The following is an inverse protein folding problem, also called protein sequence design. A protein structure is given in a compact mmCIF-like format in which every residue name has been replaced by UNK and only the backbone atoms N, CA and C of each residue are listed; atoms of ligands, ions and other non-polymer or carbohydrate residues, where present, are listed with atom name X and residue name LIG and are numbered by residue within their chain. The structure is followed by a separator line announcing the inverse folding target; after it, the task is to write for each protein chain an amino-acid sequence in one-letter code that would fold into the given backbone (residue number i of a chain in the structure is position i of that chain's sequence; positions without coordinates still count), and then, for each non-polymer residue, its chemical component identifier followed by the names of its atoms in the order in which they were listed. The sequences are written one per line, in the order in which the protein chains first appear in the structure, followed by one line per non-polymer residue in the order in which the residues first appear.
data_IF_120749513995
#
_entry.id   IF_120749513995
#
_cell.length_a   1.000
_cell.length_b   1.000
_cell.length_c   1.000
_cell.angle_alpha   90.00
_cell.angle_beta   90.00
_cell.angle_gamma   90.00
#
_symmetry.space_group_name_H-M   'P 1'
#
loop_
_entity.id
_entity.type
_entity.pdbx_description
1 polymer ?
#
# COMPACT_ATOMS: atom_id res chain seq x y z
N UNK A 1 42.30 -65.67 -142.24
CA UNK A 1 43.15 -64.71 -141.74
C UNK A 1 42.01 -63.36 -141.34
N UNK A 2 40.93 -62.83 -142.19
CA UNK A 2 40.38 -61.47 -141.72
C UNK A 2 38.92 -62.34 -140.99
N UNK A 3 38.41 -62.85 -140.50
CA UNK A 3 38.08 -63.60 -139.47
C UNK A 3 38.17 -63.32 -138.35
N UNK A 4 39.77 -63.35 -138.09
CA UNK A 4 40.35 -62.94 -136.82
C UNK A 4 40.43 -61.90 -136.61
N UNK A 5 40.55 -61.14 -137.47
CA UNK A 5 41.30 -59.54 -137.25
C UNK A 5 39.89 -58.80 -136.68
N UNK A 6 38.75 -59.44 -137.41
CA UNK A 6 36.92 -58.50 -137.14
C UNK A 6 37.04 -58.98 -135.45
N UNK A 7 36.79 -59.88 -135.42
CA UNK A 7 36.92 -60.59 -133.95
C UNK A 7 37.92 -60.33 -132.95
N UNK A 8 38.60 -59.44 -132.90
CA UNK A 8 39.58 -58.74 -132.44
C UNK A 8 39.18 -56.91 -132.18
N UNK A 9 39.19 -56.62 -133.55
CA UNK A 9 38.55 -55.32 -133.36
C UNK A 9 37.22 -54.77 -133.15
N UNK A 10 36.05 -56.15 -132.63
CA UNK A 10 34.85 -56.06 -131.85
C UNK A 10 35.53 -55.86 -130.37
N UNK A 11 36.57 -57.03 -129.99
CA UNK A 11 36.77 -57.19 -128.97
C UNK A 11 37.29 -55.48 -128.21
N UNK A 12 37.99 -54.85 -129.25
CA UNK A 12 38.83 -53.43 -129.06
C UNK A 12 37.41 -52.83 -128.64
N UNK A 13 36.68 -52.63 -129.42
CA UNK A 13 35.48 -51.69 -129.66
C UNK A 13 34.76 -51.77 -128.27
N UNK A 14 34.21 -53.06 -128.21
CA UNK A 14 33.25 -53.26 -126.75
C UNK A 14 34.02 -52.95 -125.71
N UNK A 15 36.12 -53.21 -125.36
CA UNK A 15 36.66 -52.98 -124.69
C UNK A 15 36.72 -51.12 -124.19
N UNK A 16 36.68 -50.78 -125.29
CA UNK A 16 36.44 -49.24 -125.35
C UNK A 16 35.04 -48.49 -125.18
N UNK A 17 34.15 -48.50 -125.37
CA UNK A 17 32.83 -48.83 -124.30
C UNK A 17 33.22 -48.83 -123.28
N UNK A 18 33.42 -50.04 -122.89
CA UNK A 18 33.34 -50.49 -120.86
C UNK A 18 34.19 -49.87 -120.65
N UNK A 19 35.47 -48.98 -121.09
CA UNK A 19 36.44 -48.00 -120.47
C UNK A 19 35.53 -46.47 -120.77
N UNK A 20 35.11 -46.26 -121.69
CA UNK A 20 34.54 -44.74 -121.26
C UNK A 20 32.81 -45.12 -120.94
N UNK A 21 32.27 -46.27 -120.05
CA UNK A 21 31.30 -46.36 -119.09
C UNK A 21 31.95 -46.26 -117.89
N UNK A 22 32.76 -47.01 -117.81
CA UNK A 22 33.45 -47.14 -116.30
C UNK A 22 34.05 -45.65 -115.96
N UNK A 23 34.98 -44.52 -117.07
CA UNK A 23 35.16 -43.41 -116.77
C UNK A 23 33.98 -42.21 -116.48
N UNK A 24 32.75 -42.47 -117.09
CA UNK A 24 31.68 -41.78 -116.94
C UNK A 24 31.40 -42.43 -115.50
N UNK A 25 31.07 -43.64 -114.94
CA UNK A 25 30.62 -44.33 -113.97
C UNK A 25 31.75 -43.65 -112.56
N UNK A 26 32.58 -43.65 -113.09
CA UNK A 26 33.80 -42.73 -112.01
C UNK A 26 33.32 -41.55 -111.63
N UNK A 27 33.77 -40.81 -112.43
CA UNK A 27 33.07 -39.37 -112.74
C UNK A 27 32.12 -39.20 -111.62
N UNK A 28 30.59 -39.81 -112.15
CA UNK A 28 29.44 -39.64 -111.73
C UNK A 28 29.67 -40.12 -109.66
N UNK A 29 30.25 -41.00 -109.61
CA UNK A 29 30.99 -41.81 -108.38
C UNK A 29 31.51 -40.19 -107.36
N UNK A 30 32.52 -40.07 -108.44
CA UNK A 30 33.09 -38.75 -108.21
C UNK A 30 32.26 -37.18 -107.39
N UNK A 31 31.59 -37.32 -108.34
CA UNK A 31 30.77 -36.09 -108.30
C UNK A 31 29.47 -36.48 -106.86
N UNK A 32 28.92 -37.65 -107.17
CA UNK A 32 28.23 -37.94 -105.75
C UNK A 32 28.94 -37.85 -104.13
N UNK A 33 30.26 -38.47 -104.15
CA UNK A 33 31.13 -38.50 -103.16
C UNK A 33 31.36 -36.72 -102.91
N UNK A 34 31.55 -36.27 -103.66
CA UNK A 34 31.57 -34.44 -103.45
C UNK A 34 30.55 -33.77 -102.77
N UNK A 35 29.28 -34.42 -103.03
CA UNK A 35 27.86 -33.94 -102.54
C UNK A 35 28.00 -34.14 -101.17
N UNK A 36 27.51 -35.62 -101.59
CA UNK A 36 27.68 -36.08 -99.91
C UNK A 36 28.57 -35.65 -98.55
N UNK A 37 29.89 -35.22 -99.49
CA UNK A 37 30.98 -34.75 -98.41
C UNK A 37 30.51 -33.59 -98.00
N UNK A 38 30.03 -32.58 -98.96
CA UNK A 38 28.99 -31.04 -98.48
C UNK A 38 28.09 -31.55 -98.01
N UNK A 39 27.03 -32.11 -97.75
CA UNK A 39 26.08 -32.65 -96.98
C UNK A 39 26.68 -32.74 -95.78
N UNK A 40 27.52 -33.70 -95.42
CA UNK A 40 28.20 -34.35 -94.40
C UNK A 40 29.03 -33.09 -93.50
N UNK A 41 29.75 -32.19 -94.06
CA UNK A 41 30.10 -30.96 -93.59
C UNK A 41 29.23 -30.04 -93.21
N UNK A 42 27.74 -30.10 -93.89
CA UNK A 42 27.08 -28.75 -93.58
C UNK A 42 26.34 -29.70 -92.23
N UNK A 43 25.69 -30.58 -91.89
CA UNK A 43 25.19 -31.77 -91.02
C UNK A 43 26.14 -31.51 -90.05
N UNK A 44 27.72 -31.68 -89.87
CA UNK A 44 28.40 -31.63 -88.90
C UNK A 44 28.57 -30.24 -88.12
N UNK A 45 28.52 -29.09 -89.15
CA UNK A 45 28.76 -27.20 -88.68
C UNK A 45 27.27 -27.38 -87.79
N UNK A 46 25.96 -28.09 -88.36
CA UNK A 46 24.80 -27.71 -87.63
C UNK A 46 24.44 -28.87 -86.52
N UNK A 47 25.16 -29.94 -86.45
CA UNK A 47 25.45 -30.66 -85.15
C UNK A 47 26.13 -29.78 -84.06
N UNK A 48 27.40 -29.06 -84.15
CA UNK A 48 27.95 -28.40 -83.33
C UNK A 48 27.55 -26.88 -83.24
N UNK A 49 26.53 -26.46 -83.99
CA UNK A 49 25.89 -25.10 -83.43
C UNK A 49 25.07 -25.71 -82.79
N UNK A 50 23.94 -26.70 -82.98
CA UNK A 50 23.16 -27.27 -81.63
C UNK A 50 23.84 -27.98 -80.72
N UNK A 51 24.78 -28.25 -80.27
CA UNK A 51 25.80 -28.68 -79.01
C UNK A 51 25.68 -27.27 -78.27
N UNK A 52 26.65 -26.27 -79.24
CA UNK A 52 26.46 -25.02 -78.57
C UNK A 52 25.64 -24.40 -78.06
N UNK A 53 24.32 -24.41 -78.73
CA UNK A 53 23.62 -23.86 -77.96
C UNK A 53 23.01 -24.62 -76.84
N UNK A 54 22.60 -25.85 -76.80
CA UNK A 54 22.62 -27.18 -75.70
C UNK A 54 23.24 -26.54 -74.82
N UNK A 55 24.85 -26.61 -74.48
CA UNK A 55 25.41 -25.97 -73.39
C UNK A 55 25.25 -24.71 -73.17
N UNK A 56 25.29 -23.67 -73.84
CA UNK A 56 24.70 -22.21 -73.83
C UNK A 56 23.30 -22.42 -72.99
N UNK A 57 22.48 -23.14 -73.21
CA UNK A 57 21.00 -22.79 -72.62
C UNK A 57 20.91 -24.00 -71.06
N UNK A 58 21.74 -24.97 -71.31
CA UNK A 58 22.21 -25.44 -69.66
C UNK A 58 22.81 -24.82 -68.90
N UNK A 59 23.90 -24.48 -69.10
CA UNK A 59 24.59 -22.67 -68.00
C UNK A 59 23.56 -22.00 -67.64
N UNK A 60 22.94 -21.30 -68.85
CA UNK A 60 21.62 -20.34 -68.78
C UNK A 60 20.77 -20.74 -66.94
N UNK A 61 20.28 -22.41 -67.61
CA UNK A 61 19.39 -22.77 -66.66
C UNK A 61 20.10 -23.05 -65.24
N UNK A 62 21.52 -23.31 -65.17
CA UNK A 62 22.45 -23.52 -64.37
C UNK A 62 22.36 -21.99 -63.14
N UNK A 63 22.67 -21.11 -64.22
CA UNK A 63 22.84 -19.98 -63.39
C UNK A 63 21.61 -19.74 -62.53
N UNK A 64 20.59 -19.62 -63.85
CA UNK A 64 19.20 -19.16 -62.72
C UNK A 64 18.51 -19.78 -62.04
N UNK A 65 19.03 -21.62 -61.67
CA UNK A 65 18.52 -22.04 -60.71
C UNK A 65 19.33 -21.45 -59.41
N UNK A 66 20.41 -21.39 -59.73
CA UNK A 66 21.56 -20.81 -58.87
C UNK A 66 21.52 -19.80 -58.25
N UNK A 67 21.10 -18.81 -59.02
CA UNK A 67 20.44 -17.22 -58.65
C UNK A 67 19.18 -17.39 -57.89
N UNK A 68 18.17 -18.57 -57.91
CA UNK A 68 17.06 -18.74 -57.47
C UNK A 68 17.23 -18.72 -56.14
N UNK A 69 17.89 -20.17 -56.13
CA UNK A 69 18.27 -20.93 -54.23
C UNK A 69 19.03 -19.66 -53.75
N UNK A 70 19.61 -19.07 -54.47
CA UNK A 70 20.30 -17.87 -53.06
C UNK A 70 18.64 -16.99 -53.20
N UNK A 71 18.45 -16.57 -53.58
CA UNK A 71 17.14 -15.85 -53.64
C UNK A 71 16.22 -16.37 -51.97
N UNK A 72 15.59 -17.75 -52.37
CA UNK A 72 15.46 -18.71 -51.35
C UNK A 72 16.05 -18.64 -50.30
N UNK A 73 17.39 -19.06 -50.27
CA UNK A 73 18.12 -18.98 -48.85
C UNK A 73 18.06 -17.74 -48.15
N UNK A 74 18.03 -16.58 -48.96
CA UNK A 74 18.72 -15.27 -48.21
C UNK A 74 16.62 -14.91 -47.24
N UNK A 75 15.70 -15.27 -48.25
CA UNK A 75 14.28 -14.91 -48.04
C UNK A 75 14.09 -15.59 -46.78
N UNK A 76 14.30 -17.10 -46.62
CA UNK A 76 14.08 -17.93 -45.46
C UNK A 76 15.02 -17.24 -44.44
N UNK A 77 16.18 -17.08 -44.84
CA UNK A 77 17.42 -16.48 -43.21
C UNK A 77 16.47 -15.21 -42.71
N UNK A 78 16.11 -14.52 -43.23
CA UNK A 78 15.27 -13.31 -43.40
C UNK A 78 14.00 -13.70 -42.15
N UNK A 79 13.41 -14.63 -43.18
CA UNK A 79 11.78 -14.97 -42.09
C UNK A 79 12.46 -15.16 -41.05
N UNK A 80 13.33 -16.75 -40.58
CA UNK A 80 13.68 -17.23 -39.38
C UNK A 80 14.03 -16.49 -38.58
N UNK A 81 14.84 -15.11 -38.86
CA UNK A 81 15.72 -13.61 -38.22
C UNK A 81 14.40 -13.06 -37.30
N UNK A 82 13.18 -12.75 -38.31
CA UNK A 82 12.18 -11.67 -37.78
C UNK A 82 11.71 -13.20 -36.76
N UNK A 83 10.74 -14.26 -37.52
CA UNK A 83 10.58 -15.12 -36.05
C UNK A 83 11.34 -15.10 -34.74
N UNK A 84 12.95 -15.36 -34.83
CA UNK A 84 13.39 -15.46 -33.35
C UNK A 84 13.02 -13.77 -32.97
N UNK A 85 13.17 -12.86 -33.58
CA UNK A 85 13.42 -11.60 -32.94
C UNK A 85 11.72 -11.56 -32.23
N UNK A 86 10.34 -11.74 -32.86
CA UNK A 86 9.21 -11.62 -32.51
C UNK A 86 8.87 -12.85 -31.28
N UNK A 87 9.96 -13.94 -31.54
CA UNK A 87 9.77 -14.83 -30.04
C UNK A 87 10.48 -14.20 -28.79
N UNK A 88 11.15 -13.41 -29.30
CA UNK A 88 12.21 -12.65 -27.87
C UNK A 88 11.26 -11.76 -27.71
N UNK A 89 10.58 -11.26 -28.14
CA UNK A 89 9.65 -10.29 -27.95
C UNK A 89 8.83 -10.33 -26.76
N UNK A 90 8.06 -11.66 -27.62
CA UNK A 90 6.76 -12.08 -26.43
C UNK A 90 7.39 -12.89 -25.24
N UNK A 91 8.50 -13.40 -25.24
CA UNK A 91 8.81 -14.15 -24.22
C UNK A 91 9.53 -12.73 -23.21
N UNK A 92 10.01 -11.75 -23.67
CA UNK A 92 10.23 -10.30 -22.76
C UNK A 92 8.86 -10.10 -22.46
N UNK A 93 7.96 -9.91 -22.90
CA UNK A 93 6.86 -9.85 -22.45
C UNK A 93 5.97 -10.33 -21.18
N UNK A 94 6.11 -11.59 -21.91
CA UNK A 94 5.52 -12.89 -20.79
C UNK A 94 6.09 -12.91 -19.20
N UNK A 95 7.34 -12.39 -19.61
CA UNK A 95 8.52 -12.55 -18.20
C UNK A 95 8.07 -10.88 -17.44
N UNK A 96 7.75 -9.99 -18.28
CA UNK A 96 7.11 -8.71 -17.48
C UNK A 96 5.94 -8.97 -16.57
N UNK A 97 5.16 -10.13 -17.47
CA UNK A 97 3.42 -10.35 -17.12
C UNK A 97 3.41 -11.02 -15.64
N UNK A 98 4.25 -11.90 -15.84
CA UNK A 98 4.92 -12.84 -14.98
C UNK A 98 5.76 -12.08 -13.63
N UNK A 99 6.60 -11.23 -13.82
CA UNK A 99 7.01 -10.41 -12.85
C UNK A 99 5.67 -9.81 -11.90
N UNK A 100 4.97 -8.82 -12.94
CA UNK A 100 3.86 -8.19 -12.32
C UNK A 100 3.07 -8.77 -11.36
N UNK A 101 2.47 -10.03 -11.75
CA UNK A 101 1.53 -11.07 -11.21
C UNK A 101 2.19 -11.46 -10.22
N UNK A 102 3.38 -11.70 -9.84
CA UNK A 102 4.15 -12.41 -8.89
C UNK A 102 3.91 -11.39 -7.63
N UNK A 103 4.26 -9.84 -8.57
CA UNK A 103 4.45 -8.57 -7.16
C UNK A 103 2.91 -8.12 -6.57
N UNK A 104 1.96 -8.49 -7.73
CA UNK A 104 0.46 -8.73 -7.18
C UNK A 104 0.17 -9.22 -6.11
N UNK A 105 0.72 -10.56 -6.51
CA UNK A 105 0.43 -11.64 -5.47
C UNK A 105 0.74 -11.31 -4.69
N UNK A 106 1.96 -10.94 -4.17
CA UNK A 106 3.00 -10.60 -3.26
C UNK A 106 2.21 -9.75 -1.84
N UNK A 107 1.61 -8.74 -2.79
CA UNK A 107 0.97 -6.97 -2.02
C UNK A 107 -0.01 -7.53 -1.71
N UNK A 108 -1.49 -8.79 -2.16
CA UNK A 108 -2.76 -9.54 -1.34
C UNK A 108 -2.46 -9.68 0.15
N UNK A 109 -1.64 -10.45 0.66
CA UNK A 109 -1.35 -10.68 1.66
C UNK A 109 -1.98 -9.97 2.59
N UNK A 110 0.02 -8.90 2.39
CA UNK A 110 -0.07 -7.61 3.47
C UNK A 110 -1.32 -6.86 3.15
N UNK A 111 -1.66 -6.52 2.29
CA UNK A 111 -3.06 -5.69 2.11
C UNK A 111 -4.30 -6.47 2.62
N UNK A 112 -4.72 -7.85 2.73
CA UNK A 112 -5.21 -8.59 3.82
C UNK A 112 -5.65 -8.33 5.05
N UNK A 113 -4.02 -8.58 5.86
CA UNK A 113 -3.38 -8.25 7.04
C UNK A 113 -3.93 -7.04 7.45
N UNK A 114 -3.93 -5.89 6.48
CA UNK A 114 -4.01 -4.93 7.08
C UNK A 114 -5.42 -4.27 7.09
N UNK A 115 -6.32 -4.90 6.18
CA UNK A 115 -7.70 -4.73 6.15
C UNK A 115 -8.59 -5.66 7.60
N UNK A 116 -7.67 -6.36 7.78
CA UNK A 116 -7.84 -7.53 9.04
C UNK A 116 -8.11 -6.52 10.14
N UNK A 117 -6.87 -6.12 10.64
CA UNK A 117 -5.72 -5.69 11.38
C UNK A 117 -7.33 -4.00 11.51
N UNK A 118 -7.42 -3.37 10.62
CA UNK A 118 -8.20 -2.41 10.93
C UNK A 118 -10.14 -2.70 11.43
N UNK A 119 -9.83 -3.77 10.65
CA UNK A 119 -11.84 -4.41 11.38
C UNK A 119 -11.35 -4.62 12.42
N UNK A 120 -10.58 -5.18 13.06
CA UNK A 120 -9.98 -5.41 14.95
C UNK A 120 -10.29 -3.68 15.28
N UNK A 121 -9.39 -3.03 14.78
CA UNK A 121 -9.41 -2.07 16.10
C UNK A 121 -11.15 -1.15 15.84
N UNK A 122 -11.85 -1.20 14.28
CA UNK A 122 -12.76 -1.00 14.50
C UNK A 122 -13.74 -1.61 15.45
N UNK A 123 -13.97 -2.96 15.41
CA UNK A 123 -14.52 -3.35 16.43
C UNK A 123 -14.31 -3.11 17.57
N UNK A 124 -13.31 -2.61 18.26
CA UNK A 124 -12.47 -2.47 19.36
C UNK A 124 -13.39 -1.06 19.88
N UNK A 125 -13.12 -0.18 19.04
CA UNK A 125 -14.11 1.27 19.05
C UNK A 125 -15.47 0.94 19.06
N UNK A 126 -15.95 0.36 18.26
CA UNK A 126 -17.84 0.31 18.79
C UNK A 126 -17.32 -0.06 20.19
N UNK A 127 -17.22 -1.59 20.71
CA UNK A 127 -17.21 -2.32 21.48
C UNK A 127 -17.48 -0.79 23.10
N UNK A 128 -15.99 -0.20 22.88
CA UNK A 128 -15.91 1.13 23.64
C UNK A 128 -16.79 1.83 23.21
N UNK A 129 -18.10 2.50 22.40
CA UNK A 129 -18.48 3.41 22.21
C UNK A 129 -19.56 2.97 23.04
N UNK A 130 -20.24 1.32 22.67
CA UNK A 130 -21.31 1.18 23.49
C UNK A 130 -21.11 0.94 24.97
N UNK A 131 -20.10 0.81 25.94
CA UNK A 131 -19.37 0.91 26.86
C UNK A 131 -19.57 2.33 27.29
N UNK A 132 -18.87 3.53 27.00
CA UNK A 132 -19.62 4.79 26.90
C UNK A 132 -20.93 5.02 27.07
N UNK A 133 -21.91 4.60 25.79
CA UNK A 133 -22.95 4.68 25.76
C UNK A 133 -23.46 4.43 27.00
N UNK A 134 -23.52 2.90 27.29
CA UNK A 134 -23.91 2.32 28.77
C UNK A 134 -23.98 3.36 29.53
N UNK A 135 -22.22 3.39 30.12
CA UNK A 135 -22.28 4.51 31.41
C UNK A 135 -22.79 5.91 31.23
N UNK A 136 -22.95 6.35 30.38
CA UNK A 136 -23.50 7.75 29.59
C UNK A 136 -25.36 7.46 30.46
N UNK A 137 -25.94 6.50 29.80
CA UNK A 137 -27.20 6.35 30.11
C UNK A 137 -27.09 5.98 31.41
N UNK A 138 -26.20 5.65 32.40
CA UNK A 138 -26.36 5.40 34.01
C UNK A 138 -26.67 6.49 34.98
N UNK A 139 -25.10 7.29 34.15
CA UNK A 139 -25.36 8.68 34.68
C UNK A 139 -26.31 9.52 34.81
N UNK A 140 -26.71 9.64 33.41
CA UNK A 140 -28.36 10.34 32.86
C UNK A 140 -29.56 10.01 34.04
N UNK A 141 -29.62 8.43 34.26
CA UNK A 141 -30.74 8.04 35.44
C UNK A 141 -30.08 8.44 36.66
N UNK A 142 -29.02 8.28 37.33
CA UNK A 142 -28.63 8.67 38.39
C UNK A 142 -28.96 10.40 38.44
N UNK A 143 -28.60 11.05 37.92
CA UNK A 143 -28.93 12.48 37.50
C UNK A 143 -30.41 12.95 37.64
N UNK A 144 -31.05 11.91 37.14
CA UNK A 144 -32.87 11.89 37.35
C UNK A 144 -33.20 11.94 38.32
N UNK A 145 -32.34 10.53 39.10
CA UNK A 145 -32.91 10.03 40.40
C UNK A 145 -32.65 10.88 41.37
N UNK A 146 -31.75 11.67 41.62
CA UNK A 146 -31.24 12.70 42.25
C UNK A 146 -31.50 13.81 41.92
N UNK A 147 -32.03 14.29 40.65
CA UNK A 147 -33.48 15.47 40.81
C UNK A 147 -34.75 15.36 41.15
N UNK A 148 -35.37 14.04 41.42
CA UNK A 148 -36.35 13.84 41.68
C UNK A 148 -36.13 13.95 43.32
N UNK A 149 -35.13 13.28 43.66
CA UNK A 149 -35.04 13.34 45.30
C UNK A 149 -35.03 14.24 45.62
N UNK A 150 -33.94 15.87 45.20
CA UNK A 150 -34.11 16.71 45.49
C UNK A 150 -35.30 18.06 45.88
N UNK A 151 -35.91 17.44 44.29
CA UNK A 151 -37.46 18.15 44.34
C UNK A 151 -38.64 17.70 45.39
N UNK A 152 -38.43 16.21 45.97
CA UNK A 152 -39.19 16.11 46.79
C UNK A 152 -38.79 16.38 48.25
N UNK A 153 -37.86 16.63 48.73
CA UNK A 153 -36.63 17.08 49.62
C UNK A 153 -37.06 18.72 50.17
N UNK A 154 -37.62 19.47 48.91
CA UNK A 154 -37.73 20.78 48.64
C UNK A 154 -39.48 20.90 48.94
N UNK A 155 -40.41 20.01 48.52
CA UNK A 155 -41.07 19.93 48.86
C UNK A 155 -41.46 19.50 50.61
N UNK A 156 -41.06 18.93 50.80
CA UNK A 156 -41.36 18.16 52.45
C UNK A 156 -40.69 19.82 53.24
N UNK A 157 -39.79 19.89 53.04
CA UNK A 157 -39.47 21.46 53.12
C UNK A 157 -40.46 22.43 53.39
N UNK A 158 -40.89 22.36 52.05
CA UNK A 158 -41.53 23.91 52.36
C UNK A 158 -43.12 23.67 52.82
N UNK A 159 -43.37 22.10 53.17
CA UNK A 159 -44.93 21.72 53.78
C UNK A 159 -44.53 22.12 55.21
N UNK A 160 -43.42 21.66 55.84
CA UNK A 160 -42.99 21.45 57.18
C UNK A 160 -42.98 23.18 57.88
N UNK A 161 -42.62 24.24 56.73
CA UNK A 161 -41.99 25.32 57.01
C UNK A 161 -43.66 25.91 56.89
N UNK A 162 -44.51 25.51 56.31
CA UNK A 162 -45.54 25.98 56.47
C UNK A 162 -46.52 25.45 57.57
N UNK A 163 -46.33 24.39 57.56
CA UNK A 163 -46.85 23.70 59.30
C UNK A 163 -46.31 24.85 60.54
N UNK A 164 -44.91 24.81 60.07
CA UNK A 164 -44.42 25.58 61.29
C UNK A 164 -44.81 26.84 61.60
N UNK A 165 -45.40 27.84 60.73
CA UNK A 165 -45.98 28.97 60.34
C UNK A 165 -47.39 28.95 60.70
N UNK A 166 -48.04 28.28 60.39
CA UNK A 166 -49.70 27.82 61.25
C UNK A 166 -49.43 27.99 62.11
N UNK A 167 -48.74 26.48 62.80
CA UNK A 167 -48.61 26.73 64.55
C UNK A 167 -48.15 28.29 65.19
N UNK A 168 -46.62 28.71 64.66
CA UNK A 168 -46.64 30.40 65.09
C UNK A 168 -48.12 31.60 65.28
N UNK A 169 -48.73 31.11 63.77
CA UNK A 169 -49.92 31.82 63.79
C UNK A 169 -50.76 31.92 64.76
N UNK A 170 -50.79 30.28 65.18
CA UNK A 170 -51.86 29.65 66.26
C UNK A 170 -51.49 30.48 67.98
N UNK A 171 -49.91 30.32 67.93
CA UNK A 171 -49.30 30.62 68.94
C UNK A 171 -49.80 32.45 69.22
N UNK A 172 -49.35 33.19 68.15
CA UNK A 172 -49.31 34.57 68.55
C UNK A 172 -50.72 34.55 68.57
N UNK A 173 -52.26 33.94 68.05
CA UNK A 173 -53.41 34.53 68.41
C UNK A 173 -53.58 34.36 69.69
N UNK A 174 -53.38 32.98 70.55
CA UNK A 174 -53.13 32.80 71.81
C UNK A 174 -52.59 33.79 72.76
N UNK A 175 -51.25 34.77 72.22
CA UNK A 175 -50.52 35.26 73.05
C UNK A 175 -51.76 36.57 72.96
N UNK A 176 -51.89 36.76 71.70
CA UNK A 176 -53.19 38.17 71.53
C UNK A 176 -54.14 37.94 72.62
N UNK A 177 -54.45 36.82 72.70
CA UNK A 177 -55.98 36.43 73.83
C UNK A 177 -55.52 36.38 74.91
N UNK A 178 -54.09 36.47 75.55
CA UNK A 178 -53.80 36.61 76.90
C UNK A 178 -53.64 37.50 77.47
N UNK A 179 -52.70 39.00 76.20
CA UNK A 179 -52.19 39.90 76.28
C UNK A 179 -53.76 40.88 76.58
N UNK A 180 -54.99 40.48 76.32
CA UNK A 180 -56.52 41.16 76.10
C UNK A 180 -56.63 40.57 77.70
N UNK A 181 -57.06 39.42 78.06
CA UNK A 181 -57.09 38.89 79.11
C UNK A 181 -56.60 39.69 80.39
N UNK A 182 -55.12 39.74 80.24
CA UNK A 182 -54.19 40.51 81.25
C UNK A 182 -54.77 41.91 81.29
N UNK A 183 -54.75 42.81 80.40
CA UNK A 183 -54.87 44.16 80.03
C UNK A 183 -56.83 44.12 80.92
N UNK A 184 -57.63 43.09 80.65
CA UNK A 184 -58.94 43.18 81.33
C UNK A 184 -58.50 42.86 82.97
N UNK A 185 -57.76 41.87 83.11
CA UNK A 185 -57.56 41.97 84.62
C UNK A 185 -56.71 43.14 85.31
N UNK A 186 -56.42 43.91 84.52
CA UNK A 186 -55.37 44.99 85.08
C UNK A 186 -56.14 46.15 84.85
N UNK A 187 -56.88 46.25 84.15
CA UNK A 187 -58.02 47.20 84.56
C UNK A 187 -59.24 47.01 85.64
N UNK A 188 -59.24 45.80 85.83
CA UNK A 188 -59.95 45.18 87.52
C UNK A 188 -58.87 45.68 88.38
N UNK A 189 -57.54 45.39 88.65
CA UNK A 189 -56.43 45.89 89.40
C UNK A 189 -55.62 47.02 89.45
N UNK A 190 -56.30 47.95 89.56
CA UNK A 190 -55.17 49.75 89.14
C UNK A 190 -53.78 49.34 89.08
N UNK A 191 -53.69 50.11 88.55
CA UNK A 191 -51.96 50.20 87.88
C UNK A 191 -50.96 50.01 89.18
N UNK A 192 -50.06 49.61 89.11
CA UNK A 192 -49.03 49.14 90.23
C UNK A 192 -47.47 49.61 89.67
N UNK A 193 -47.30 50.35 89.76
CA UNK A 193 -45.96 51.34 89.61
C UNK A 193 -44.88 50.86 90.40
N UNK A 194 -43.78 49.63 89.94
CA UNK A 194 -42.70 49.31 90.54
C UNK A 194 -41.77 48.79 88.92
N UNK A 195 -42.01 49.21 87.99
CA UNK A 195 -40.83 49.02 87.11
C UNK A 195 -39.30 49.50 87.14
N UNK A 196 -39.40 51.00 87.56
CA UNK A 196 -38.23 51.81 87.03
C UNK A 196 -36.50 51.47 87.61
N UNK A 197 -36.82 50.27 88.46
CA UNK A 197 -35.58 50.22 89.12
C UNK A 197 -34.70 49.33 88.51
N UNK A 198 -35.82 47.82 87.37
CA UNK A 198 -35.24 47.45 86.59
C UNK A 198 -34.71 47.13 85.55
N UNK A 199 -35.64 48.78 84.52
CA UNK A 199 -35.07 49.11 83.78
C UNK A 199 -33.63 49.67 83.67
N UNK A 200 -33.19 50.40 84.72
CA UNK A 200 -31.54 50.55 84.87
C UNK A 200 -30.58 49.43 84.86
N UNK A 201 -31.06 49.03 85.52
CA UNK A 201 -30.08 47.60 85.42
C UNK A 201 -30.01 46.78 84.23
N UNK A 202 -31.28 47.08 83.11
CA UNK A 202 -31.02 46.55 82.03
C UNK A 202 -30.91 47.22 80.68
N UNK A 203 -30.85 48.29 80.82
CA UNK A 203 -29.77 49.36 80.20
C UNK A 203 -28.56 49.32 80.21
N UNK A 204 -27.83 49.31 81.25
CA UNK A 204 -26.03 48.86 81.29
C UNK A 204 -25.94 47.47 80.72
N UNK A 205 -26.58 46.75 81.25
CA UNK A 205 -26.46 45.13 80.48
C UNK A 205 -26.42 45.47 79.08
N UNK A 206 -27.41 46.06 78.71
CA UNK A 206 -27.99 46.02 76.79
C UNK A 206 -26.86 47.00 76.59
N UNK A 207 -26.21 47.54 77.19
CA UNK A 207 -24.91 49.06 76.36
C UNK A 207 -23.73 48.19 76.43
N UNK A 208 -23.50 47.34 77.13
CA UNK A 208 -22.22 46.44 77.57
C UNK A 208 -22.23 45.32 76.49
N UNK A 209 -23.08 44.63 76.14
CA UNK A 209 -23.45 43.61 75.01
C UNK A 209 -23.52 44.38 73.64
N UNK A 210 -23.97 45.48 73.45
CA UNK A 210 -24.30 46.56 72.33
C UNK A 210 -22.73 46.60 71.77
N UNK A 211 -21.45 47.09 73.11
CA UNK A 211 -20.09 47.01 72.72
C UNK A 211 -19.85 45.90 72.07
N UNK A 212 -19.69 44.82 72.88
CA UNK A 212 -19.59 43.70 72.45
C UNK A 212 -19.83 42.94 70.95
N UNK A 213 -21.13 43.11 70.60
CA UNK A 213 -21.33 42.68 69.58
C UNK A 213 -20.39 43.63 68.57
N UNK A 214 -19.95 45.03 68.52
CA UNK A 214 -19.51 45.99 67.80
C UNK A 214 -18.06 45.43 67.34
N UNK A 215 -17.79 44.90 69.00
CA UNK A 215 -16.37 44.18 68.51
C UNK A 215 -16.19 43.25 67.82
N UNK A 216 -17.17 42.29 68.37
CA UNK A 216 -16.81 40.74 67.39
C UNK A 216 -17.54 41.00 65.69
N UNK A 217 -18.21 41.73 65.97
CA UNK A 217 -18.45 42.66 64.30
C UNK A 217 -17.27 43.26 63.63
N UNK A 218 -16.68 43.92 64.46
CA UNK A 218 -15.19 44.42 63.60
C UNK A 218 -14.37 42.60 63.45
N UNK A 219 -14.24 42.30 64.73
CA UNK A 219 -13.18 41.10 64.15
C UNK A 219 -13.54 39.77 63.56
N UNK A 220 -14.83 39.60 63.29
CA UNK A 220 -15.02 38.67 62.45
C UNK A 220 -15.03 39.61 60.55
N UNK A 221 -14.92 41.21 60.34
CA UNK A 221 -14.87 41.49 59.32
C UNK A 221 -13.12 41.46 59.06
N UNK A 222 -12.22 41.29 60.14
CA UNK A 222 -11.07 41.58 59.74
C UNK A 222 -10.27 40.24 59.44
N UNK A 223 -11.03 38.85 60.61
CA UNK A 223 -10.69 37.63 59.94
C UNK A 223 -10.94 37.31 58.13
N UNK A 224 -12.18 37.96 58.11
CA UNK A 224 -12.90 37.32 56.91
C UNK A 224 -11.81 38.22 55.60
N UNK A 225 -11.09 39.60 55.99
CA UNK A 225 -10.18 39.76 55.20
C UNK A 225 -9.09 39.33 54.99
N UNK A 226 -8.65 38.89 56.12
CA UNK A 226 -6.95 37.88 56.13
C UNK A 226 -7.25 36.56 55.45
N UNK A 227 -8.46 36.14 55.30
CA UNK A 227 -9.15 34.64 54.64
C UNK A 227 -9.33 35.18 53.44
N UNK A 228 -9.43 35.94 53.07
CA UNK A 228 -9.76 36.58 51.18
C UNK A 228 -7.90 36.61 50.64
N UNK A 229 -7.23 37.55 51.60
CA UNK A 229 -5.75 37.57 51.49
C UNK A 229 -5.00 36.22 51.15
N UNK A 230 -5.31 35.32 52.49
CA UNK A 230 -4.76 34.22 52.10
C UNK A 230 -4.86 33.32 51.14
N UNK A 231 -6.24 33.34 50.90
CA UNK A 231 -7.02 32.85 49.33
C UNK A 231 -6.48 33.21 48.20
N UNK A 232 -6.27 34.40 48.14
CA UNK A 232 -5.38 35.36 47.04
C UNK A 232 -3.98 34.64 46.97
N UNK A 233 -3.43 34.50 48.02
CA UNK A 233 -1.84 33.76 48.14
C UNK A 233 -2.37 32.48 47.88
N UNK A 234 -3.05 31.44 47.89
CA UNK A 234 -2.63 30.18 47.76
C UNK A 234 -3.09 29.87 45.65
N UNK A 235 -3.88 31.00 45.63
CA UNK A 235 -4.49 31.36 43.90
C UNK A 235 -3.12 31.36 43.35
N UNK A 236 -2.12 32.19 43.99
CA UNK A 236 -1.50 32.87 43.34
C UNK A 236 0.00 32.06 43.17
N UNK A 237 0.05 31.12 44.54
CA UNK A 237 1.02 30.20 44.47
C UNK A 237 1.05 28.92 43.11
N UNK A 238 -0.51 28.71 43.04
CA UNK A 238 -1.11 27.29 42.29
C UNK A 238 -1.04 28.07 40.78
N UNK A 239 -0.88 29.31 40.57
CA UNK A 239 -1.06 29.92 39.38
C UNK A 239 0.97 29.58 38.65
N UNK A 240 1.71 30.38 39.73
CA UNK A 240 2.96 29.60 39.77
C UNK A 240 3.57 28.43 39.47
N UNK A 241 2.79 27.71 40.51
CA UNK A 241 3.12 26.41 40.27
C UNK A 241 2.59 25.81 38.86
N UNK A 242 1.69 26.14 38.14
CA UNK A 242 0.42 25.73 37.07
C UNK A 242 1.70 26.05 36.16
N UNK A 243 2.80 27.70 35.78
CA UNK A 243 3.30 28.41 34.85
C UNK A 243 5.07 27.51 34.88
N UNK A 244 5.42 27.16 36.17
CA UNK A 244 6.84 26.14 36.34
C UNK A 244 6.11 24.65 35.04
N UNK A 245 5.38 24.41 36.00
CA UNK A 245 5.09 22.85 34.87
C UNK A 245 4.94 23.28 33.23
N UNK A 246 3.99 24.52 32.57
CA UNK A 246 4.18 25.15 31.65
C UNK A 246 5.74 25.67 31.12
N UNK A 247 6.30 25.78 31.91
CA UNK A 247 7.75 26.55 31.36
C UNK A 247 8.99 25.54 31.45
N UNK A 248 8.30 24.57 31.76
CA UNK A 248 9.49 23.27 32.07
C UNK A 248 9.83 22.67 30.88
N UNK A 249 10.56 22.94 30.05
CA UNK A 249 10.97 22.67 28.00
C UNK A 249 10.98 21.12 28.52
N UNK A 250 10.27 20.27 27.20
CA UNK A 250 10.15 18.67 27.30
C UNK A 250 12.07 18.21 26.99
N UNK A 251 12.64 19.25 27.13
CA UNK A 251 14.48 18.71 27.62
C UNK A 251 14.74 18.42 28.20
N UNK A 252 14.17 18.57 29.67
CA UNK A 252 14.76 17.97 31.07
C UNK A 252 14.16 16.85 31.58
N UNK A 253 13.03 16.46 31.42
CA UNK A 253 12.06 15.33 31.80
C UNK A 253 12.80 13.92 31.63
N UNK A 254 12.30 12.93 32.59
CA UNK A 254 12.97 11.89 32.35
C UNK A 254 12.78 10.75 31.14
N UNK A 255 11.37 11.16 30.41
CA UNK A 255 10.95 10.65 28.91
C UNK A 255 12.27 11.17 28.03
N UNK A 256 13.06 11.97 27.67
CA UNK A 256 13.48 12.74 27.14
C UNK A 256 15.30 11.72 26.88
N UNK A 257 15.67 11.55 28.54
CA UNK A 257 16.72 10.46 28.52
C UNK A 257 16.03 9.03 27.99
N UNK A 258 14.53 8.50 27.97
CA UNK A 258 14.38 6.76 27.36
C UNK A 258 14.54 7.35 25.66
N UNK A 259 14.08 8.43 25.49
CA UNK A 259 14.20 8.66 23.98
C UNK A 259 15.73 8.75 23.36
N UNK A 260 16.71 9.01 24.00
CA UNK A 260 18.36 9.47 23.42
C UNK A 260 19.07 8.19 23.05
N UNK A 261 18.32 6.96 23.21
CA UNK A 261 18.86 5.73 22.10
C UNK A 261 17.70 5.71 21.02
N UNK A 262 17.82 6.64 20.23
CA UNK A 262 17.83 6.76 19.18
C UNK A 262 17.14 5.49 18.81
N UNK A 263 15.85 5.24 18.12
CA UNK A 263 15.06 4.11 17.37
C UNK A 263 16.16 3.70 16.36
N UNK A 264 16.52 5.32 15.81
CA UNK A 264 17.55 4.75 14.27
C UNK A 264 19.18 4.11 14.83
N UNK A 265 19.81 4.16 15.87
CA UNK A 265 20.73 3.78 16.38
C UNK A 265 20.64 2.41 17.00
N UNK A 266 19.30 1.81 17.40
CA UNK A 266 18.99 0.52 17.33
C UNK A 266 18.45 -0.25 16.14
N UNK A 267 17.64 0.23 15.09
CA UNK A 267 17.85 -0.11 14.27
C UNK A 267 18.74 -0.21 13.25
N UNK A 268 20.15 0.50 13.20
CA UNK A 268 21.46 0.13 12.48
C UNK A 268 22.20 -0.69 13.19
N UNK A 269 22.05 -0.60 14.26
CA UNK A 269 22.60 -1.75 15.17
C UNK A 269 22.47 -3.45 14.49
N UNK A 270 20.59 -3.26 14.47
CA UNK A 270 20.12 -4.60 13.86
C UNK A 270 20.45 -4.81 12.16
N UNK A 271 20.67 -3.66 11.74
CA UNK A 271 20.57 -4.01 10.04
C UNK A 271 21.85 -4.71 10.16
N UNK A 272 23.21 -4.05 10.63
CA UNK A 272 24.57 -4.27 10.50
C UNK A 272 24.64 -5.74 11.52
N UNK A 273 24.31 -6.37 12.53
CA UNK A 273 24.03 -7.65 12.53
C UNK A 273 22.94 -8.76 11.84
N UNK A 274 21.81 -8.29 11.07
CA UNK A 274 21.49 -8.89 9.94
C UNK A 274 22.53 -9.10 9.07
N UNK A 275 23.35 -7.89 8.37
CA UNK A 275 24.53 -8.28 7.39
C UNK A 275 25.12 -9.01 7.56
N UNK A 276 26.34 -9.47 8.97
CA UNK A 276 26.96 -10.45 9.23
C UNK A 276 26.45 -11.60 9.64
N UNK A 277 25.33 -12.02 10.27
CA UNK A 277 24.51 -13.05 9.79
C UNK A 277 24.56 -13.75 8.47
N UNK A 278 23.97 -12.95 7.12
CA UNK A 278 24.01 -13.66 6.26
C UNK A 278 25.35 -13.45 5.34
N UNK A 279 26.21 -12.96 5.44
CA UNK A 279 27.61 -13.33 5.54
C UNK A 279 28.37 -14.49 6.50
N UNK A 280 27.81 -14.22 7.78
CA UNK A 280 28.64 -15.77 8.28
C UNK A 280 27.45 -17.25 7.63
N UNK A 281 26.08 -16.98 7.02
CA UNK A 281 25.70 -18.06 6.85
C UNK A 281 26.19 -18.34 5.13
N UNK A 282 26.60 -17.68 4.08
CA UNK A 282 27.01 -17.44 2.63
C UNK A 282 28.82 -18.40 3.03
N UNK A 283 29.11 -18.64 4.70
CA UNK A 283 30.21 -18.89 4.55
C UNK A 283 30.63 -19.74 5.20
N UNK A 284 29.63 -20.33 5.80
CA UNK A 284 28.99 -21.59 6.57
C UNK A 284 28.77 -22.46 5.09
N UNK A 285 28.01 -22.24 3.90
CA UNK A 285 27.42 -22.95 2.95
C UNK A 285 28.28 -23.45 1.99
N UNK A 286 29.70 -22.29 1.96
CA UNK A 286 30.75 -22.64 1.04
C UNK A 286 31.52 -23.66 1.54
N UNK A 287 31.66 -23.58 3.03
CA UNK A 287 32.54 -24.80 3.75
C UNK A 287 31.59 -25.87 4.26
N UNK A 288 30.54 -26.19 4.10
CA UNK A 288 29.65 -27.34 3.92
C UNK A 288 29.92 -27.85 2.72
N UNK A 289 29.76 -27.38 1.51
CA UNK A 289 29.86 -27.81 0.31
C UNK A 289 31.23 -28.24 -0.05
N UNK A 290 32.13 -27.40 0.71
CA UNK A 290 33.71 -28.33 0.29
C UNK A 290 33.83 -29.32 1.04
N UNK A 291 33.32 -29.78 2.58
CA UNK A 291 33.39 -30.48 3.19
C UNK A 291 32.79 -31.76 2.84
N UNK A 292 31.65 -31.33 1.53
CA UNK A 292 30.56 -32.55 1.18
C UNK A 292 31.27 -33.06 0.22
N UNK A 293 32.10 -31.89 -0.20
CA UNK A 293 33.03 -32.64 -1.64
C UNK A 293 34.38 -33.68 -1.05
N UNK A 294 34.91 -32.98 -0.61
CA UNK A 294 36.56 -33.89 0.28
C UNK A 294 36.16 -34.77 0.99
N UNK A 295 35.02 -34.74 2.31
CA UNK A 295 35.33 -35.80 3.18
C UNK A 295 33.89 -35.68 4.07
N UNK A 296 32.68 -36.29 3.66
CA UNK A 296 31.59 -36.40 3.97
C UNK A 296 30.94 -36.51 5.94
N UNK A 297 31.85 -37.82 5.62
CA UNK A 297 31.70 -38.14 7.59
C UNK A 297 32.22 -37.09 8.10
N UNK A 298 32.68 -35.72 8.07
CA UNK A 298 33.05 -34.78 9.21
C UNK A 298 31.52 -34.30 9.49
N UNK A 299 30.78 -34.28 8.77
CA UNK A 299 29.34 -33.93 9.20
C UNK A 299 27.96 -34.32 10.18
N UNK A 300 28.92 -35.46 10.31
CA UNK A 300 28.17 -36.81 11.12
C UNK A 300 28.34 -36.54 12.41
N UNK A 301 26.59 -35.61 12.93
CA UNK A 301 26.73 -35.63 13.99
C UNK A 301 26.34 -37.13 14.69
N UNK A 302 27.31 -37.05 15.80
CA UNK A 302 27.27 -38.39 16.56
C UNK A 302 25.93 -38.08 17.84
#
# INVERSE_FOLDING_TARGET
MECADEDITDKVIFLEKRVTELEKDTAANGEQHNRLKQENLQLVHRANALEEQLKEQELKADETLMEEIKKQREILSKMEREKSIEIENLQARLQQLDDDNSELRSCVPCLKASIERLEEEKQKLLDEIEDLTAQLKEEQESKRKMGDKLTHERHQFQKEKESTQELIEDLRKQLEHLQLFKLEAEQRRGRSSSMGLQEYNSRTRETELEQEIRRLKQDNRNLKEQNDELNGQIINLSIQGAKNLFSASFSESLAAEISSVSRDELMEAIQKQEEINFRLQDYIDRIIVAIMETNPSILEVK
#
